data_IF_724979057666
#
_entry.id   IF_724979057666
#
_cell.length_a   1.000
_cell.length_b   1.000
_cell.length_c   1.000
_cell.angle_alpha   90.00
_cell.angle_beta   90.00
_cell.angle_gamma   90.00
#
_symmetry.space_group_name_H-M   'P 1'
#
loop_
_entity.id
_entity.type
_entity.pdbx_description
1 polymer ?
#
# COMPACT_ATOMS: atom_id res chain seq x y z
N UNK A 1 31.82 19.79 20.60
CA UNK A 1 31.67 20.03 19.29
C UNK A 1 30.62 18.59 18.38
N UNK A 2 29.57 18.53 17.83
CA UNK A 2 28.85 17.76 17.57
C UNK A 2 29.26 17.78 15.73
N UNK A 3 30.17 16.77 15.04
CA UNK A 3 29.75 16.57 14.26
C UNK A 3 29.04 16.00 13.34
N UNK A 4 27.87 16.42 12.78
CA UNK A 4 26.94 15.85 12.13
C UNK A 4 27.60 15.23 10.98
N UNK A 5 27.66 13.76 10.71
CA UNK A 5 28.33 13.44 9.59
C UNK A 5 27.43 13.58 8.26
N UNK A 6 27.73 14.20 7.16
CA UNK A 6 26.50 14.76 6.51
C UNK A 6 26.79 13.39 5.26
N UNK A 7 27.36 12.41 5.39
CA UNK A 7 27.57 11.14 4.88
C UNK A 7 25.72 10.20 4.69
N UNK A 8 25.21 10.51 5.55
CA UNK A 8 24.13 9.87 5.81
C UNK A 8 22.52 10.57 5.24
N UNK A 9 22.30 11.38 4.14
CA UNK A 9 21.68 11.90 4.12
C UNK A 9 20.70 10.85 3.25
N UNK A 10 19.97 10.31 3.72
CA UNK A 10 19.41 9.03 2.60
C UNK A 10 18.88 9.64 1.24
N UNK A 11 18.29 8.56 0.28
CA UNK A 11 17.62 9.03 -0.32
C UNK A 11 16.32 9.79 -0.46
N UNK A 12 15.87 10.84 -1.51
CA UNK A 12 14.55 11.53 -0.73
C UNK A 12 13.60 10.68 -1.81
N UNK A 13 12.30 10.19 -1.27
CA UNK A 13 11.01 9.76 -2.10
C UNK A 13 10.52 10.55 -2.63
N UNK A 14 9.63 10.11 -3.76
CA UNK A 14 8.50 10.88 -4.72
C UNK A 14 8.05 12.19 -3.93
N UNK A 15 8.05 11.84 -2.58
CA UNK A 15 6.93 13.05 -1.68
C UNK A 15 8.05 13.83 -1.07
N UNK A 16 9.37 14.11 -1.37
CA UNK A 16 10.01 15.05 -0.54
C UNK A 16 11.05 14.36 0.91
N UNK A 17 10.48 13.06 0.92
CA UNK A 17 11.12 13.08 2.49
C UNK A 17 12.64 12.12 2.31
N UNK A 18 13.33 12.87 3.60
CA UNK A 18 14.46 12.19 3.63
C UNK A 18 14.56 10.77 4.45
N UNK A 19 14.90 9.48 3.64
CA UNK A 19 14.91 8.44 4.23
C UNK A 19 16.01 7.76 4.65
N UNK A 20 15.56 7.71 5.91
CA UNK A 20 16.66 6.73 6.62
C UNK A 20 16.98 6.16 6.27
N UNK A 21 18.44 5.47 6.12
CA UNK A 21 18.84 3.98 5.53
C UNK A 21 18.79 2.75 6.42
N UNK A 22 17.26 1.80 5.50
CA UNK A 22 16.78 1.18 5.86
C UNK A 22 15.48 1.25 5.78
N UNK A 23 14.85 2.30 5.63
CA UNK A 23 13.28 1.97 5.90
C UNK A 23 12.83 1.99 4.22
N UNK A 24 11.74 1.12 4.02
CA UNK A 24 11.30 0.80 3.02
C UNK A 24 10.77 2.00 2.38
N UNK A 25 11.30 2.35 1.06
CA UNK A 25 10.72 3.50 -0.06
C UNK A 25 9.69 3.83 -0.65
N UNK A 26 9.07 2.31 -0.42
CA UNK A 26 7.89 2.07 -1.54
C UNK A 26 6.85 2.67 -1.39
N UNK A 27 6.79 3.87 -2.12
CA UNK A 27 4.94 4.44 -2.51
C UNK A 27 3.91 2.95 -2.11
N UNK A 28 2.75 3.29 -1.71
CA UNK A 28 1.97 1.95 -1.39
C UNK A 28 1.38 2.10 -2.75
N UNK A 29 0.45 0.53 -2.76
CA UNK A 29 0.66 0.40 -4.19
C UNK A 29 -0.76 0.08 -4.39
N UNK A 30 -1.64 0.47 -5.19
CA UNK A 30 -2.95 0.53 -4.56
C UNK A 30 -3.75 -0.93 -5.68
N UNK A 31 -3.99 -1.51 -4.56
CA UNK A 31 -4.70 -2.48 -4.91
C UNK A 31 -3.74 -3.79 -4.18
N UNK A 32 -2.46 -3.93 -3.70
CA UNK A 32 -1.40 -4.37 -3.10
C UNK A 32 -1.59 -4.62 -1.62
N UNK A 33 -2.98 -5.21 -1.02
CA UNK A 33 -3.35 -5.54 -0.29
C UNK A 33 -2.51 -5.84 1.01
N UNK A 34 -1.92 -7.07 0.57
CA UNK A 34 -0.76 -7.31 1.36
C UNK A 34 0.55 -7.09 1.60
N UNK A 35 0.83 -5.86 1.06
CA UNK A 35 1.97 -5.66 0.91
C UNK A 35 3.07 -6.02 0.51
N UNK A 36 3.05 -6.61 -0.55
CA UNK A 36 3.72 -7.67 -1.36
C UNK A 36 5.24 -7.34 -2.18
N UNK A 37 4.07 -6.30 -2.76
CA UNK A 37 4.87 -5.24 -4.03
C UNK A 37 4.30 -6.13 -5.23
N UNK A 38 3.58 -6.99 -5.34
CA UNK A 38 2.71 -7.53 -6.58
C UNK A 38 1.26 -7.34 -6.65
N UNK A 39 0.32 -7.13 -7.39
CA UNK A 39 -1.55 -7.23 -7.55
C UNK A 39 -1.82 -8.40 -7.79
N UNK A 40 -2.07 -9.52 -6.67
CA UNK A 40 -2.37 -10.67 -7.07
C UNK A 40 -3.65 -11.59 -6.59
N UNK A 41 -3.89 -12.34 -6.83
CA UNK A 41 -5.29 -13.08 -6.05
C UNK A 41 -4.49 -13.30 -4.55
N UNK A 42 -3.23 -13.09 -3.99
CA UNK A 42 -3.12 -13.08 -2.39
C UNK A 42 -3.36 -12.01 -2.08
N UNK A 43 -3.97 -10.63 -3.08
CA UNK A 43 -4.21 -9.32 -2.24
C UNK A 43 -6.14 -9.29 -2.32
N UNK A 44 -6.71 -10.22 -3.37
CA UNK A 44 -8.09 -10.47 -2.78
C UNK A 44 -8.22 -11.56 -1.70
N UNK A 45 -7.84 -12.28 -1.19
CA UNK A 45 -7.88 -13.11 0.20
C UNK A 45 -7.31 -11.78 1.63
N UNK A 46 -6.34 -11.53 1.10
CA UNK A 46 -6.08 -10.19 2.11
C UNK A 46 -7.06 -9.46 2.42
N UNK A 47 -7.77 -8.87 1.15
CA UNK A 47 -9.06 -7.68 1.22
C UNK A 47 -10.57 -8.36 1.65
N UNK A 48 -10.49 -9.40 1.65
CA UNK A 48 -11.27 -10.18 2.06
C UNK A 48 -10.99 -10.49 3.69
N UNK A 49 -10.26 -11.21 4.22
CA UNK A 49 -9.72 -11.41 5.69
C UNK A 49 -9.82 -9.81 5.99
N UNK A 50 -9.54 -8.69 5.77
CA UNK A 50 -10.08 -7.57 6.37
C UNK A 50 -11.33 -6.88 6.19
N UNK A 51 -12.06 -7.34 5.64
CA UNK A 51 -13.72 -7.13 5.19
C UNK A 51 -14.11 -7.84 6.43
N UNK A 52 -13.70 -9.31 7.04
CA UNK A 52 -14.39 -9.90 7.97
C UNK A 52 -13.79 -9.61 9.06
N UNK A 53 -12.44 -9.16 9.25
CA UNK A 53 -11.90 -8.51 10.75
C UNK A 53 -12.98 -7.37 11.23
N UNK A 54 -13.53 -6.95 10.62
CA UNK A 54 -14.42 -5.61 11.04
C UNK A 54 -14.12 -4.58 11.79
N UNK A 55 -12.40 -4.93 11.61
CA UNK A 55 -11.35 -3.64 11.74
C UNK A 55 -11.57 -2.43 10.55
N UNK A 56 -11.37 -1.20 11.19
CA UNK A 56 -11.33 -0.12 9.66
C UNK A 56 -10.10 0.26 9.60
N UNK A 57 -9.68 0.03 8.29
CA UNK A 57 -8.23 0.50 7.85
C UNK A 57 -7.84 1.88 7.66
N UNK A 58 -6.98 2.41 7.90
CA UNK A 58 -6.93 3.93 7.56
C UNK A 58 -5.07 3.76 7.16
N UNK A 59 -4.99 5.33 6.68
CA UNK A 59 -3.33 5.20 6.24
C UNK A 59 -3.21 4.49 4.81
N UNK A 60 -2.33 3.69 4.75
CA UNK A 60 -1.75 3.22 3.64
C UNK A 60 -2.68 1.82 3.26
N UNK A 61 -3.36 1.45 4.37
CA UNK A 61 -4.37 0.34 4.12
C UNK A 61 -5.47 0.55 3.58
N UNK A 62 -5.97 1.84 3.98
CA UNK A 62 -6.93 2.34 3.25
C UNK A 62 -6.65 2.61 1.64
N UNK A 63 -5.92 3.02 1.90
CA UNK A 63 -5.47 3.72 -0.04
C UNK A 63 -5.44 2.51 -0.92
N UNK A 64 -4.80 1.27 -0.36
CA UNK A 64 -4.37 -0.08 -0.72
C UNK A 64 -5.70 -0.79 -1.38
N UNK A 65 -6.70 -0.75 -0.16
CA UNK A 65 -7.97 -1.50 0.00
C UNK A 65 -8.97 -1.05 -0.71
N UNK A 66 -9.21 0.35 -0.60
CA UNK A 66 -10.17 1.12 -1.24
C UNK A 66 -9.94 1.43 -2.55
N UNK A 67 -10.02 0.34 -3.26
CA UNK A 67 -9.47 0.43 -5.14
C UNK A 67 -10.36 0.56 -5.77
N UNK A 68 -11.80 1.30 -5.44
CA UNK A 68 -12.58 1.76 -5.98
C UNK A 68 -12.93 3.12 -5.57
N UNK A 69 -12.05 3.55 -4.58
CA UNK A 69 -11.94 5.26 -4.30
C UNK A 69 -13.41 5.69 -4.00
N UNK A 70 -14.12 4.88 -3.11
CA UNK A 70 -15.70 5.13 -2.64
C UNK A 70 -15.64 5.19 -1.71
N UNK A 71 -14.02 5.66 -0.37
CA UNK A 71 -13.96 5.46 1.00
C UNK A 71 -14.50 5.08 1.56
N UNK A 72 -15.18 3.63 1.39
CA UNK A 72 -15.58 2.64 1.63
C UNK A 72 -14.23 1.30 1.56
N UNK A 73 -13.84 0.09 2.47
CA UNK A 73 -13.67 -1.22 2.06
C UNK A 73 -14.91 -2.36 2.13
N UNK A 74 -15.17 -2.27 1.08
CA UNK A 74 -16.16 -3.73 1.18
C UNK A 74 -15.83 -4.57 -0.37
N UNK A 75 -17.26 -4.91 -0.93
CA UNK A 75 -17.68 -6.53 -1.37
C UNK A 75 -17.09 -5.24 -3.50
N UNK A 76 -17.50 -4.32 -3.25
CA UNK A 76 -17.04 -3.25 -4.45
C UNK A 76 -15.71 -3.22 -4.94
N UNK A 77 -14.72 -3.20 -3.89
CA UNK A 77 -13.45 -3.23 -4.16
C UNK A 77 -12.72 -4.87 -4.76
N UNK A 78 -13.38 -5.72 -3.96
CA UNK A 78 -12.95 -7.09 -4.23
C UNK A 78 -13.25 -7.10 -5.88
N UNK A 79 -14.80 -7.04 -6.15
CA UNK A 79 -14.97 -6.73 -7.47
C UNK A 79 -13.37 -5.75 -8.77
N UNK A 80 -13.33 -4.89 -8.06
CA UNK A 80 -12.88 -4.00 -8.81
C UNK A 80 -11.51 -4.51 -8.82
N UNK A 81 -10.96 -4.82 -7.77
CA UNK A 81 -9.63 -5.87 -7.92
C UNK A 81 -9.28 -7.21 -8.82
N UNK A 82 -10.39 -7.75 -8.53
CA UNK A 82 -10.21 -9.09 -9.55
C UNK A 82 -10.03 -8.50 -10.76
N UNK A 83 -10.95 -7.18 -10.95
CA UNK A 83 -10.89 -6.65 -12.72
C UNK A 83 -9.49 -6.31 -13.07
N UNK A 84 -8.89 -5.86 -11.97
CA UNK A 84 -7.64 -5.17 -12.41
C UNK A 84 -6.60 -6.56 -12.37
N UNK A 85 -6.49 -7.80 -12.06
CA UNK A 85 -5.97 -8.63 -11.73
C UNK A 85 -6.13 -9.24 -13.22
N UNK A 86 -7.26 -9.25 -14.10
CA UNK A 86 -7.69 -10.51 -14.58
C UNK A 86 -7.32 -9.38 -16.28
N UNK A 87 -7.19 -8.00 -16.28
CA UNK A 87 -7.02 -7.18 -16.96
C UNK A 87 -5.75 -6.63 -17.32
N UNK A 88 -4.64 -6.87 -16.55
CA UNK A 88 -3.38 -6.62 -16.71
C UNK A 88 -2.78 -8.22 -17.64
N UNK A 89 -3.39 -8.44 -18.68
CA UNK A 89 -2.85 -9.25 -19.99
C UNK A 89 -2.57 -8.70 -21.05
#
# INVERSE_FOLDING_TARGET
PFRVYFSALGEVDDDGVILLPGEPTTSPIKGDVNNDGEISVADVTALVNLILSEEQPTGDLLFRADVNDDSEVGVADVTMLVNMILNQN
#
